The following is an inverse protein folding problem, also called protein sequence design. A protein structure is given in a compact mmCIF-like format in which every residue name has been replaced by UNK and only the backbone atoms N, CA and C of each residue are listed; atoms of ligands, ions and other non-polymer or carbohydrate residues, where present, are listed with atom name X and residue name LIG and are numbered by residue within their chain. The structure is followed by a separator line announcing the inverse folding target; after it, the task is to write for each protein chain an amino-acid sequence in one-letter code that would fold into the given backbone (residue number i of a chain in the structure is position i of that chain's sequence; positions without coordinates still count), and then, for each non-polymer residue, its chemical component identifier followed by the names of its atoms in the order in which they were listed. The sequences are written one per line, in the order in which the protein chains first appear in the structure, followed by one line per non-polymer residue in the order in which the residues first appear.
data_IF_864320744415
#
_entry.id   IF_864320744415
#
_cell.length_a   1.000
_cell.length_b   1.000
_cell.length_c   1.000
_cell.angle_alpha   90.00
_cell.angle_beta   90.00
_cell.angle_gamma   90.00
#
_symmetry.space_group_name_H-M   'P 1'
#
loop_
_entity.id
_entity.type
_entity.pdbx_description
1 polymer ?
#
# COMPACT_ATOMS: atom_id res chain seq x y z
N UNK A 1 17.29 27.25 3.07
CA UNK A 1 16.14 27.80 2.33
C UNK A 1 14.99 26.95 1.83
N UNK A 2 15.63 26.31 0.41
CA UNK A 2 14.84 25.14 -0.17
C UNK A 2 14.47 23.64 0.30
N UNK A 3 14.80 23.16 1.69
CA UNK A 3 15.05 22.57 2.52
C UNK A 3 14.03 22.91 3.54
N UNK A 4 14.14 23.73 4.05
CA UNK A 4 12.74 24.82 4.59
C UNK A 4 11.77 24.69 4.57
N UNK A 5 11.73 25.08 2.91
CA UNK A 5 10.46 25.78 2.27
C UNK A 5 10.18 24.50 1.85
N UNK A 6 10.24 23.51 1.23
CA UNK A 6 9.48 21.98 1.43
C UNK A 6 9.64 21.31 2.49
N UNK A 7 10.08 21.29 3.33
CA UNK A 7 9.62 20.80 5.05
C UNK A 7 8.43 21.74 5.48
N UNK A 8 8.43 22.56 5.38
CA UNK A 8 7.13 23.61 5.42
C UNK A 8 6.17 23.37 4.99
N UNK A 9 5.91 23.04 3.66
CA UNK A 9 4.91 22.82 2.45
C UNK A 9 4.59 21.02 3.12
N UNK A 10 5.42 20.15 3.31
CA UNK A 10 5.04 18.66 3.78
C UNK A 10 4.38 18.89 4.91
N UNK A 11 5.11 19.69 6.05
CA UNK A 11 4.19 19.28 7.39
C UNK A 11 2.43 20.06 6.81
N UNK A 12 2.77 21.15 6.78
CA UNK A 12 1.04 21.78 6.02
C UNK A 12 0.42 20.98 5.31
N UNK A 13 0.91 19.96 4.98
CA UNK A 13 0.15 19.22 4.25
C UNK A 13 -0.51 18.00 4.87
N UNK A 14 0.89 17.53 5.81
CA UNK A 14 0.43 16.32 6.69
C UNK A 14 -0.26 16.95 8.23
N UNK A 15 -0.38 18.06 8.63
CA UNK A 15 -1.38 18.90 9.18
C UNK A 15 -2.59 19.14 8.82
N UNK A 16 -2.54 20.14 7.81
CA UNK A 16 -3.91 20.52 7.44
C UNK A 16 -4.62 19.82 6.41
N UNK A 17 -4.34 19.10 6.02
CA UNK A 17 -5.17 17.91 5.25
C UNK A 17 -5.02 16.39 5.45
N UNK A 18 -4.16 15.67 5.66
CA UNK A 18 -4.24 14.54 6.22
C UNK A 18 -4.32 14.19 7.55
N UNK A 19 -4.37 14.69 8.08
CA UNK A 19 -4.63 14.42 9.80
C UNK A 19 -5.74 14.98 10.51
N UNK A 20 -6.04 16.49 9.38
CA UNK A 20 -7.53 17.49 9.61
C UNK A 20 -8.76 16.41 8.95
N UNK A 21 -8.50 15.76 7.61
CA UNK A 21 -9.44 15.04 7.41
C UNK A 21 -9.58 13.51 8.32
N UNK A 22 -9.02 13.18 9.05
CA UNK A 22 -9.22 12.04 10.17
C UNK A 22 -9.84 12.44 10.88
N UNK A 23 -9.70 14.03 11.57
CA UNK A 23 -10.02 15.05 12.83
C UNK A 23 -11.89 15.05 12.16
N UNK A 24 -12.11 15.46 11.18
CA UNK A 24 -13.34 15.75 10.65
C UNK A 24 -14.28 14.37 10.69
N UNK A 25 -13.54 13.49 10.21
CA UNK A 25 -14.17 12.30 10.04
C UNK A 25 -14.35 11.31 11.49
N UNK A 26 -13.49 11.37 12.37
CA UNK A 26 -13.34 10.42 13.82
C UNK A 26 -14.88 11.04 14.27
N UNK A 27 -15.56 12.21 14.63
CA UNK A 27 -16.54 12.41 15.82
C UNK A 27 -17.85 11.76 14.82
N UNK A 28 -18.20 11.16 13.56
CA UNK A 28 -18.80 11.19 12.95
C UNK A 28 -18.74 9.30 12.98
N UNK A 29 -17.59 8.60 13.26
CA UNK A 29 -17.83 7.25 13.69
C UNK A 29 -17.07 6.68 12.37
N UNK A 30 -16.11 7.68 10.90
CA UNK A 30 -16.01 7.31 10.17
C UNK A 30 -14.66 7.04 10.05
N UNK A 31 -13.96 6.01 9.25
CA UNK A 31 -12.85 5.86 8.99
C UNK A 31 -12.24 5.86 8.00
N UNK A 32 -11.14 6.29 7.74
CA UNK A 32 -9.86 6.86 6.32
C UNK A 32 -9.14 6.00 6.43
N UNK A 33 -9.04 5.24 4.98
CA UNK A 33 -7.80 4.69 4.15
C UNK A 33 -7.40 6.07 3.68
N UNK A 34 -6.28 5.39 3.49
CA UNK A 34 -5.43 6.54 2.85
C UNK A 34 -4.14 6.25 1.89
N UNK A 35 -3.55 6.40 0.62
CA UNK A 35 -2.22 6.33 0.23
C UNK A 35 -1.82 7.97 0.25
N UNK A 36 -0.51 7.81 -0.02
CA UNK A 36 0.18 9.00 0.40
C UNK A 36 0.48 9.85 -1.76
N UNK A 37 1.61 9.50 -1.87
CA UNK A 37 2.00 9.50 -3.61
C UNK A 37 2.89 8.44 -3.99
N UNK A 38 2.27 7.86 -5.16
CA UNK A 38 3.04 6.69 -5.68
C UNK A 38 4.19 7.88 -6.07
N UNK A 39 5.75 6.60 -6.58
CA UNK A 39 6.80 7.17 -7.60
C UNK A 39 6.46 7.67 -8.96
N UNK A 40 7.20 8.46 -9.60
CA UNK A 40 6.98 9.59 -10.45
C UNK A 40 6.27 10.82 -10.21
N UNK A 41 5.39 11.03 -8.84
CA UNK A 41 4.64 11.70 -8.89
C UNK A 41 5.50 13.12 -8.38
N UNK A 42 4.99 14.13 -8.12
CA UNK A 42 5.72 15.77 -6.76
C UNK A 42 5.65 15.18 -5.34
N UNK A 43 6.56 15.03 -5.07
CA UNK A 43 7.19 14.19 -3.61
C UNK A 43 6.84 16.05 -2.83
N UNK A 44 6.11 16.25 -2.12
CA UNK A 44 6.24 16.98 -1.19
C UNK A 44 5.87 16.58 0.32
N UNK A 45 5.67 15.92 0.50
CA UNK A 45 5.46 15.39 1.74
C UNK A 45 5.82 13.96 1.97
N UNK A 46 6.70 13.52 3.26
CA UNK A 46 7.02 12.22 3.86
C UNK A 46 5.44 11.29 3.77
N UNK A 47 5.85 10.37 2.92
CA UNK A 47 5.02 9.13 2.82
C UNK A 47 4.11 8.47 4.10
N UNK A 48 5.28 7.93 5.68
CA UNK A 48 4.57 7.88 6.55
C UNK A 48 4.07 8.77 7.34
N UNK A 49 4.34 10.05 7.44
CA UNK A 49 3.87 11.09 7.95
C UNK A 49 1.98 11.37 7.55
N UNK A 50 2.18 11.40 6.05
CA UNK A 50 0.45 11.14 5.69
C UNK A 50 -0.61 10.29 5.82
N UNK A 51 0.28 8.92 6.59
CA UNK A 51 -0.79 7.86 6.89
C UNK A 51 -0.81 7.79 8.27
N UNK A 52 -0.05 8.06 8.68
CA UNK A 52 0.07 8.30 10.68
C UNK A 52 -1.35 8.16 11.36
N UNK A 53 -2.24 9.23 11.13
CA UNK A 53 -3.21 9.34 11.42
C UNK A 53 -4.34 8.76 10.86
N UNK A 54 -4.12 8.12 9.33
CA UNK A 54 -5.36 6.99 9.30
C UNK A 54 -5.31 5.62 9.90
N UNK A 55 -6.79 5.23 9.88
CA UNK A 55 -7.64 4.46 10.19
C UNK A 55 -6.71 2.75 9.40
N UNK A 56 -6.27 3.35 8.05
CA UNK A 56 -5.86 1.99 7.33
C UNK A 56 -4.79 2.90 6.37
N UNK A 57 -3.38 2.57 6.40
CA UNK A 57 -2.62 3.18 5.91
C UNK A 57 -2.60 2.28 4.56
N UNK A 58 -2.52 2.59 3.37
CA UNK A 58 -2.38 1.67 2.17
C UNK A 58 -1.41 2.56 1.16
N UNK A 59 -1.47 1.61 0.56
CA UNK A 59 -0.36 1.88 -0.88
C UNK A 59 -1.02 1.01 -2.39
N UNK A 60 -0.21 0.98 -3.00
CA UNK A 60 -0.19 0.68 -4.38
C UNK A 60 0.26 -0.65 -4.81
N UNK A 61 -0.50 -1.55 -5.73
CA UNK A 61 0.00 -2.51 -6.42
C UNK A 61 -0.34 -2.83 -7.97
N UNK A 62 0.52 -2.85 -9.04
CA UNK A 62 0.33 -2.71 -10.43
C UNK A 62 0.58 -3.66 -11.05
N UNK A 63 -0.35 -4.43 -11.55
CA UNK A 63 0.38 -5.86 -12.58
C UNK A 63 1.19 -5.65 -14.01
N UNK A 64 2.10 -5.88 -14.29
CA UNK A 64 3.37 -5.81 -15.66
C UNK A 64 3.23 -6.50 -16.32
N UNK A 65 2.17 -7.43 -17.07
CA UNK A 65 2.64 -9.06 -17.46
C UNK A 65 4.06 -8.97 -18.13
N UNK A 66 3.98 -7.75 -19.47
CA UNK A 66 5.21 -8.24 -20.07
C UNK A 66 6.54 -8.00 -19.10
N UNK A 67 6.61 -7.66 -18.06
CA UNK A 67 7.94 -7.87 -17.19
C UNK A 67 8.49 -9.22 -16.49
N UNK A 68 7.85 -9.69 -16.78
CA UNK A 68 7.75 -11.15 -16.16
C UNK A 68 7.92 -10.94 -14.21
N UNK A 69 7.94 -9.74 -13.92
CA UNK A 69 8.17 -9.38 -12.32
C UNK A 69 7.35 -9.90 -11.73
N UNK A 70 7.10 -9.98 -10.10
CA UNK A 70 6.22 -10.80 -8.95
C UNK A 70 5.79 -9.52 -8.56
N UNK A 71 6.50 -8.39 -8.36
CA UNK A 71 6.58 -7.23 -8.04
C UNK A 71 7.99 -6.07 -8.57
N UNK A 72 7.69 -4.56 -8.34
CA UNK A 72 8.42 -3.71 -8.48
C UNK A 72 9.18 -3.10 -7.47
N UNK A 73 10.34 -2.56 -6.86
CA UNK A 73 10.82 -2.48 -6.21
C UNK A 73 9.92 -0.84 -5.16
N UNK A 74 9.57 -0.28 -6.44
CA UNK A 74 8.62 0.84 -6.01
C UNK A 74 7.12 0.39 -5.37
N UNK A 75 6.69 -0.75 -5.61
CA UNK A 75 5.33 -1.22 -5.33
C UNK A 75 5.58 -2.20 -3.80
N UNK A 76 6.92 -2.71 -3.85
CA UNK A 76 7.87 -3.11 -2.78
C UNK A 76 7.55 -1.95 -1.11
N UNK A 77 8.26 -0.94 -1.47
CA UNK A 77 8.72 -0.29 -1.12
C UNK A 77 7.32 0.63 -0.43
N UNK A 78 6.27 1.05 -1.13
CA UNK A 78 5.31 1.54 -0.98
C UNK A 78 4.20 0.59 0.33
N UNK A 79 3.83 -0.33 -0.33
CA UNK A 79 3.56 -1.62 0.59
C UNK A 79 4.68 -1.69 2.21
N UNK A 80 5.62 -1.67 1.71
CA UNK A 80 6.43 -1.73 3.44
C UNK A 80 6.29 -0.27 4.20
N UNK A 81 6.25 0.64 3.34
CA UNK A 81 5.79 2.35 3.90
C UNK A 81 4.63 1.87 4.64
N UNK A 82 3.45 1.52 4.36
CA UNK A 82 2.52 1.35 5.03
C UNK A 82 2.11 0.70 5.63
N UNK A 83 2.90 -0.58 5.72
CA UNK A 83 3.11 -1.72 7.20
C UNK A 83 3.56 -1.18 7.91
N UNK A 84 4.71 -0.51 8.12
CA UNK A 84 5.50 0.00 9.15
C UNK A 84 4.96 1.36 9.88
N UNK A 85 4.10 2.17 8.80
CA UNK A 85 3.35 2.44 9.52
C UNK A 85 2.28 2.35 10.27
N UNK A 86 1.22 1.10 10.07
CA UNK A 86 0.59 0.17 10.65
C UNK A 86 1.52 -0.12 11.75
N UNK A 87 2.45 -1.29 11.69
CA UNK A 87 2.95 -1.46 12.87
C UNK A 87 3.08 -0.35 14.04
N UNK A 88 4.12 0.44 13.46
CA UNK A 88 4.46 1.58 14.50
C UNK A 88 3.23 2.33 15.34
N UNK A 89 2.28 2.74 14.55
CA UNK A 89 1.28 3.27 15.35
C UNK A 89 0.10 2.43 15.73
N UNK A 90 0.12 1.29 15.78
CA UNK A 90 -0.90 0.23 15.69
C UNK A 90 -2.44 -0.07 15.17
N UNK A 91 -2.17 0.73 14.03
CA UNK A 91 -2.81 -0.03 13.06
C UNK A 91 -3.06 -1.52 13.00
N UNK A 92 -3.96 -2.22 12.71
CA UNK A 92 -3.93 -3.66 12.55
C UNK A 92 -4.23 -3.60 10.88
N UNK A 93 -4.52 -2.92 10.12
CA UNK A 93 -4.43 -2.95 8.50
C UNK A 93 -3.55 -2.17 8.03
N UNK A 94 -2.72 -2.83 6.96
CA UNK A 94 -2.19 -2.13 6.18
C UNK A 94 -2.99 -3.15 4.84
N UNK A 95 -3.47 -1.85 3.81
CA UNK A 95 -4.03 -2.00 2.26
C UNK A 95 -2.88 -1.83 1.20
N UNK A 96 -3.71 -2.17 0.25
CA UNK A 96 -2.76 -1.65 -1.28
C UNK A 96 -4.13 -1.77 -2.41
N UNK A 97 -4.23 -0.72 -2.82
CA UNK A 97 -5.14 -0.79 -4.71
C UNK A 97 -4.54 -2.17 -4.91
N UNK A 98 -5.33 -2.85 -5.60
CA UNK A 98 -4.20 -3.76 -5.93
C UNK A 98 -5.09 -4.72 -7.06
N UNK A 99 -3.86 -4.94 -8.31
CA UNK A 99 -4.20 -5.39 -9.11
C UNK A 99 -4.17 -4.36 -10.19
N UNK A 100 -4.03 -3.36 -10.60
CA UNK A 100 -3.83 -2.04 -11.14
C UNK A 100 -3.54 -2.74 -12.38
N UNK A 101 -3.90 -2.82 -13.79
CA UNK A 101 -3.13 -2.86 -14.90
C UNK A 101 -3.20 -1.60 -15.70
N UNK A 102 -2.44 -2.01 -16.79
CA UNK A 102 -2.42 -0.86 -17.69
C UNK A 102 -3.72 -1.50 -19.10
N UNK A 103 -4.62 -0.97 -18.76
CA UNK A 103 -5.30 -2.18 -19.66
C UNK A 103 -5.31 -2.07 -21.57
N UNK A 104 -4.24 -0.74 -21.94
CA UNK A 104 -3.63 -0.75 -22.99
C UNK A 104 -2.87 -2.16 -24.02
N UNK A 105 -2.15 -2.29 -22.46
CA UNK A 105 -0.65 -2.60 -23.26
C UNK A 105 -0.92 -3.84 -22.83
N UNK A 106 -1.52 -4.16 -21.61
CA UNK A 106 -1.34 -5.95 -21.19
C UNK A 106 -3.07 -5.99 -21.14
N UNK A 107 -3.80 -5.44 -21.53
CA UNK A 107 -5.01 -5.96 -21.64
C UNK A 107 -6.40 -6.25 -20.54
N UNK A 108 -7.26 -6.12 -20.58
CA UNK A 108 -8.36 -5.74 -19.42
C UNK A 108 -8.70 -7.01 -18.39
N UNK A 109 -8.48 -8.21 -19.40
CA UNK A 109 -9.47 -9.52 -19.07
C UNK A 109 -7.59 -10.83 -19.16
N UNK A 110 -6.47 -10.61 -18.89
CA UNK A 110 -5.20 -11.18 -18.77
C UNK A 110 -5.15 -12.27 -17.92
N UNK A 111 -5.32 -11.31 -16.68
CA UNK A 111 -5.04 -11.91 -15.64
C UNK A 111 -5.37 -12.91 -14.75
N UNK A 112 -5.62 -13.91 -14.74
CA UNK A 112 -5.90 -15.20 -14.13
C UNK A 112 -5.54 -15.25 -12.61
N UNK A 113 -6.71 -16.24 -11.62
CA UNK A 113 -5.78 -16.12 -10.13
C UNK A 113 -4.25 -17.17 -10.37
N UNK A 114 -4.00 -17.71 -11.30
CA UNK A 114 -2.96 -18.21 -11.02
C UNK A 114 -1.44 -17.27 -11.58
N UNK A 115 -2.02 -16.16 -12.11
CA UNK A 115 -1.15 -15.01 -12.74
C UNK A 115 -0.99 -14.14 -11.66
N UNK A 116 -2.05 -13.84 -10.47
CA UNK A 116 -2.60 -13.09 -9.94
C UNK A 116 -1.37 -13.26 -8.52
N UNK A 117 -1.38 -14.63 -7.94
CA UNK A 117 -1.19 -14.93 -6.91
C UNK A 117 0.36 -14.94 -6.31
N UNK A 118 1.32 -15.01 -7.77
CA UNK A 118 2.91 -14.59 -7.09
C UNK A 118 2.95 -12.75 -6.50
N UNK A 119 1.84 -12.49 -7.19
CA UNK A 119 2.27 -10.68 -6.57
C UNK A 119 1.42 -10.50 -5.36
N UNK A 120 0.67 -11.32 -5.03
CA UNK A 120 -0.26 -11.24 -4.05
C UNK A 120 0.97 -11.91 -2.59
N UNK A 121 1.18 -12.89 -3.08
CA UNK A 121 2.02 -13.60 -2.06
C UNK A 121 3.21 -12.35 -1.91
N UNK A 122 3.68 -12.09 -3.00
CA UNK A 122 5.00 -11.29 -2.10
C UNK A 122 4.68 -9.64 -1.66
N UNK A 123 3.23 -8.76 -1.85
CA UNK A 123 2.60 -8.09 -1.31
C UNK A 123 2.34 -8.83 0.23
N UNK A 124 1.75 -9.60 0.47
CA UNK A 124 1.71 -10.11 1.77
C UNK A 124 2.81 -9.95 2.42
N UNK A 125 3.91 -10.96 2.01
CA UNK A 125 5.24 -10.94 2.39
C UNK A 125 5.82 -9.50 2.76
N UNK A 126 5.61 -8.66 1.96
CA UNK A 126 5.62 -7.46 2.51
C UNK A 126 5.18 -6.55 3.35
N UNK A 127 3.97 -7.36 4.14
CA UNK A 127 3.41 -6.75 4.74
C UNK A 127 1.94 -6.54 4.68
N UNK A 128 1.55 -6.56 3.56
CA UNK A 128 -0.31 -6.22 3.35
C UNK A 128 -0.84 -7.42 4.08
N UNK A 129 -2.08 -6.79 4.37
CA UNK A 129 -2.84 -7.39 4.73
C UNK A 129 -4.57 -7.01 4.76
N UNK A 130 -4.32 -6.43 3.34
CA UNK A 130 -6.17 -6.18 2.95
C UNK A 130 -5.98 -6.06 1.57
N UNK A 131 -6.18 -6.53 0.33
CA UNK A 131 -6.48 -6.10 -0.99
C UNK A 131 -7.64 -5.52 -1.47
N UNK A 132 -7.68 -3.91 -2.03
CA UNK A 132 -8.74 -3.04 -2.47
C UNK A 132 -8.49 -3.59 -3.98
N UNK A 133 -9.32 -4.14 -4.60
CA UNK A 133 -8.75 -4.96 -5.68
C UNK A 133 -9.12 -3.87 -7.15
N UNK A 134 -8.75 -3.13 -7.60
CA UNK A 134 -8.72 -2.49 -8.95
C UNK A 134 -8.75 -2.81 -10.35
N UNK A 135 -10.08 -3.53 -10.88
CA UNK A 135 -11.55 -2.63 -10.00
C UNK A 135 -12.41 -3.89 -10.77
N UNK A 136 -13.70 -3.05 -9.90
CA UNK A 136 -15.40 -4.01 -10.08
C UNK A 136 -16.02 -3.36 -10.70
N UNK A 137 -15.93 -2.44 -12.18
CA UNK A 137 -16.55 -1.38 -12.61
C UNK A 137 -18.14 -1.80 -12.44
N UNK A 138 -19.39 -0.77 -12.25
CA UNK A 138 -20.49 -1.20 -11.95
C UNK A 138 -21.29 -1.46 -13.43
N UNK A 139 -22.04 -3.01 -13.70
CA UNK A 139 -22.23 -3.27 -14.95
C UNK A 139 -24.04 -3.02 -15.02
N UNK A 140 -24.33 -1.54 -15.69
CA UNK A 140 -25.72 -1.57 -15.61
C UNK A 140 -26.61 -2.53 -16.38
N UNK A 141 -26.11 -2.78 -17.28
CA UNK A 141 -26.84 -3.87 -18.26
C UNK A 141 -26.23 -4.86 -18.94
N UNK A 142 -27.04 -6.51 -18.78
CA UNK A 142 -26.40 -7.41 -19.28
C UNK A 142 -26.12 -7.87 -20.49
N UNK A 143 -26.35 -6.81 -21.49
CA UNK A 143 -26.37 -7.21 -22.96
C UNK A 143 -25.27 -6.36 -23.71
N UNK A 144 -24.19 -6.25 -22.72
CA UNK A 144 -23.01 -5.28 -23.18
C UNK A 144 -21.71 -6.05 -23.03
N UNK A 145 -21.29 -6.71 -23.68
CA UNK A 145 -19.89 -7.53 -23.16
C UNK A 145 -19.09 -6.85 -24.35
N UNK A 146 -17.54 -6.25 -23.15
CA UNK A 146 -17.20 -6.60 -22.43
C UNK A 146 -17.95 -5.99 -21.10
N UNK A 147 -18.77 -5.03 -21.26
CA UNK A 147 -19.10 -4.02 -20.57
C UNK A 147 -18.51 -2.35 -20.50
N UNK A 148 -18.74 -2.49 -19.24
CA UNK A 148 -18.33 -0.73 -18.66
C UNK A 148 -16.53 -0.96 -18.02
N UNK A 149 -16.06 -0.28 -18.46
CA UNK A 149 -14.46 -0.36 -17.44
C UNK A 149 -13.94 0.76 -17.08
N UNK A 150 -12.61 0.87 -16.58
CA UNK A 150 -12.46 1.96 -15.98
C UNK A 150 -11.27 2.93 -17.04
N UNK A 151 -11.73 2.32 -18.34
CA UNK A 151 -10.66 3.08 -19.06
C UNK A 151 -9.19 1.82 -19.96
N UNK A 152 -8.10 3.07 -19.33
CA UNK A 152 -7.01 2.53 -19.67
C UNK A 152 -6.41 1.64 -18.42
N UNK A 153 -6.80 1.74 -16.95
CA UNK A 153 -6.66 1.31 -15.81
C UNK A 153 -7.58 0.36 -14.93
N UNK A 154 -6.67 -0.85 -14.57
CA UNK A 154 -7.70 -2.03 -13.57
C UNK A 154 -7.97 -2.80 -14.41
N UNK A 155 -7.41 -4.03 -13.91
CA UNK A 155 -8.01 -5.00 -14.21
C UNK A 155 -9.74 -5.53 -13.83
N UNK A 156 -10.23 -5.72 -15.21
CA UNK A 156 -11.88 -5.69 -14.99
C UNK A 156 -12.35 -7.06 -14.33
N UNK A 157 -12.55 -6.67 -12.82
CA UNK A 157 -13.36 -7.85 -12.02
C UNK A 157 -14.62 -8.03 -11.64
N UNK A 158 -15.07 -8.26 -12.93
CA UNK A 158 -16.70 -8.43 -12.96
C UNK A 158 -17.10 -9.56 -13.72
N UNK A 159 -18.41 -9.73 -13.64
CA UNK A 159 -19.10 -11.02 -13.94
C UNK A 159 -19.23 -11.45 -15.46
N UNK A 160 -18.41 -10.64 -16.46
CA UNK A 160 -17.66 -10.94 -17.46
C UNK A 160 -16.38 -11.83 -18.13
N UNK A 161 -15.40 -11.49 -16.66
CA UNK A 161 -14.57 -12.06 -16.46
C UNK A 161 -14.15 -13.67 -16.33
N UNK A 162 -13.80 -14.67 -17.64
CA UNK A 162 -14.07 -15.98 -17.59
C UNK A 162 -13.91 -16.64 -16.56
N UNK A 163 -13.53 -16.54 -15.29
CA UNK A 163 -13.28 -17.03 -14.64
C UNK A 163 -14.42 -16.66 -13.23
N UNK A 164 -15.00 -15.53 -13.58
CA UNK A 164 -15.77 -14.97 -12.58
C UNK A 164 -16.74 -16.09 -11.58
N UNK A 165 -17.30 -16.93 -12.51
CA UNK A 165 -18.30 -17.93 -11.77
C UNK A 165 -17.40 -18.64 -10.90
N UNK A 166 -16.27 -18.81 -10.68
CA UNK A 166 -15.08 -19.59 -9.53
C UNK A 166 -14.06 -18.61 -9.14
N UNK A 167 -14.48 -17.31 -9.13
CA UNK A 167 -13.66 -16.35 -8.07
C UNK A 167 -13.82 -16.65 -6.90
N UNK A 168 -14.72 -17.41 -6.36
CA UNK A 168 -14.82 -17.64 -4.71
C UNK A 168 -13.59 -18.21 -4.34
N UNK A 169 -13.05 -18.97 -5.36
CA UNK A 169 -11.50 -20.13 -4.61
C UNK A 169 -10.58 -18.96 -4.71
N UNK A 170 -10.52 -17.75 -4.83
CA UNK A 170 -9.64 -17.05 -5.14
C UNK A 170 -10.13 -15.66 -4.24
N UNK A 171 -10.41 -15.37 -3.72
CA UNK A 171 -11.14 -13.88 -2.86
C UNK A 171 -11.01 -15.26 -1.53
N UNK A 172 -11.30 -16.25 -1.41
CA UNK A 172 -11.54 -16.82 0.24
C UNK A 172 -9.74 -16.93 0.24
N UNK A 173 -9.22 -17.55 -0.59
CA UNK A 173 -7.27 -17.58 -0.50
C UNK A 173 -6.83 -16.27 0.23
N UNK A 174 -7.54 -14.92 -0.39
CA UNK A 174 -6.70 -13.83 -0.01
C UNK A 174 -7.92 -13.59 1.75
N UNK A 175 -8.71 -13.50 1.52
CA UNK A 175 -9.59 -13.03 2.64
C UNK A 175 -9.48 -14.07 3.84
N UNK A 176 -8.90 -15.26 3.79
CA UNK A 176 -7.91 -16.36 5.07
C UNK A 176 -6.75 -15.95 4.93
N UNK A 177 -5.90 -15.66 4.14
CA UNK A 177 -4.35 -14.83 4.22
C UNK A 177 -4.31 -13.55 5.00
N UNK A 178 -5.31 -12.82 4.85
CA UNK A 178 -5.68 -11.33 5.02
C UNK A 178 -6.05 -11.70 6.85
N UNK A 179 -7.14 -12.68 6.74
CA UNK A 179 -7.14 -13.02 8.56
C UNK A 179 -5.98 -13.69 9.03
N UNK A 180 -5.33 -13.94 8.91
CA UNK A 180 -4.31 -14.87 9.53
C UNK A 180 -3.24 -14.08 9.73
N UNK A 181 -2.91 -13.25 8.74
CA UNK A 181 -1.91 -11.91 8.82
C UNK A 181 -1.91 -11.02 9.75
N UNK A 182 -3.25 -10.15 9.95
CA UNK A 182 -4.11 -9.51 10.73
C UNK A 182 -3.92 -10.73 12.67
N UNK A 183 -3.48 -11.17 12.90
CA UNK A 183 -3.25 -11.88 14.03
C UNK A 183 -2.50 -11.82 14.78
N UNK A 184 -2.31 -11.22 16.08
CA UNK A 184 -0.68 -10.91 16.44
C UNK A 184 -0.13 -9.68 16.58
N UNK A 185 1.16 -10.04 16.74
CA UNK A 185 1.85 -8.38 16.47
C UNK A 185 2.99 -8.84 15.47
N UNK A 186 3.13 -8.05 14.55
CA UNK A 186 4.60 -7.82 13.89
C UNK A 186 5.99 -7.44 14.44
N UNK A 187 6.78 -8.04 14.89
CA UNK A 187 7.91 -7.93 14.99
C UNK A 187 8.93 -7.68 14.26
N UNK A 188 9.50 -6.49 14.11
CA UNK A 188 10.67 -6.16 13.29
C UNK A 188 11.88 -6.59 14.50
N UNK A 189 13.03 -6.86 13.62
CA UNK A 189 14.88 -6.94 14.11
C UNK A 189 15.13 -5.71 13.47
N UNK A 190 14.88 -4.69 13.22
CA UNK A 190 15.63 -4.07 12.29
C UNK A 190 14.46 -2.54 12.45
N UNK A 191 15.01 -1.41 12.62
CA UNK A 191 14.18 -0.14 12.15
C UNK A 191 15.17 0.66 11.30
N UNK A 192 14.71 0.81 10.21
CA UNK A 192 14.90 1.32 9.42
C UNK A 192 15.76 2.57 8.47
N UNK A 193 15.83 3.66 9.49
CA UNK A 193 16.13 5.35 9.05
C UNK A 193 16.37 5.42 7.42
N UNK A 194 15.64 5.95 6.67
CA UNK A 194 15.41 6.15 5.49
C UNK A 194 15.87 7.47 5.04
N UNK A 195 16.55 8.82 6.14
CA UNK A 195 17.00 10.26 6.22
C UNK A 195 15.61 11.09 5.70
N UNK A 196 16.13 12.29 5.64
CA UNK A 196 15.03 13.51 5.17
C UNK A 196 14.94 14.07 4.04
N UNK A 197 15.22 13.52 3.14
CA UNK A 197 15.55 14.29 1.48
C UNK A 197 14.60 13.76 0.58
N UNK A 198 13.77 12.83 0.71
CA UNK A 198 12.75 11.90 0.54
C UNK A 198 12.25 10.87 1.21
N UNK A 199 10.51 10.87 0.34
CA UNK A 199 9.72 9.91 0.93
C UNK A 199 10.59 8.02 0.87
N UNK A 200 9.86 7.28 1.57
CA UNK A 200 10.73 5.44 0.92
C UNK A 200 9.73 5.64 -0.51
N UNK A 201 8.73 5.72 -0.90
CA UNK A 201 8.41 5.41 -2.39
C UNK A 201 9.60 6.12 -3.53
N UNK A 202 10.02 7.30 -3.24
CA UNK A 202 10.78 7.94 -4.06
C UNK A 202 11.96 7.52 -4.38
N UNK A 203 12.77 7.09 -3.14
CA UNK A 203 13.92 6.81 -2.94
C UNK A 203 14.12 5.78 -3.27
N UNK A 204 13.35 4.73 -2.94
CA UNK A 204 13.07 2.96 -3.17
C UNK A 204 12.51 2.87 -4.53
N UNK A 205 12.62 3.27 -5.30
CA UNK A 205 11.51 2.80 -6.70
C UNK A 205 12.43 2.16 -7.66
N UNK A 206 13.66 2.61 -7.63
CA UNK A 206 14.50 1.20 -8.29
C UNK A 206 15.39 -0.03 -7.87
N UNK A 207 15.38 0.24 -6.40
CA UNK A 207 16.19 -0.98 -5.67
C UNK A 207 15.73 -0.78 -4.16
N UNK A 208 15.12 -1.78 -3.27
CA UNK A 208 14.64 -2.07 -2.20
C UNK A 208 16.00 -2.23 -1.51
N UNK A 209 16.55 -1.51 -0.18
CA UNK A 209 17.60 -1.78 0.53
C UNK A 209 17.98 -3.36 1.09
N UNK A 210 18.69 -3.56 1.07
CA UNK A 210 19.10 -5.36 1.71
C UNK A 210 19.28 -5.67 2.46
N UNK A 211 18.52 -6.80 2.81
CA UNK A 211 18.80 -7.31 4.88
C UNK A 211 19.47 -8.64 4.35
N UNK A 212 20.03 -8.96 5.53
CA UNK A 212 19.61 -11.08 5.45
C UNK A 212 18.57 -11.84 5.62
N UNK A 213 18.59 -12.46 4.71
CA UNK A 213 16.95 -13.19 5.04
C UNK A 213 16.40 -13.55 6.12
N UNK A 214 17.09 -13.61 7.23
CA UNK A 214 16.55 -13.92 8.83
C UNK A 214 15.77 -12.95 9.33
N UNK A 215 16.06 -11.46 9.43
CA UNK A 215 15.54 -10.49 9.88
C UNK A 215 14.61 -9.54 8.62
N UNK A 216 13.76 -9.38 9.94
CA UNK A 216 12.42 -8.08 9.17
C UNK A 216 13.05 -6.87 9.66
N UNK A 217 11.99 -5.90 8.97
CA UNK A 217 12.57 -4.49 9.33
C UNK A 217 11.03 -4.00 9.02
N UNK A 218 11.34 -2.58 9.65
CA UNK A 218 10.36 -1.33 9.26
C UNK A 218 10.92 -0.69 8.99
N UNK A 219 10.51 0.48 8.30
CA UNK A 219 11.11 1.99 7.59
C UNK A 219 10.69 2.95 9.01
N UNK A 220 11.47 3.87 9.18
CA UNK A 220 11.55 4.96 9.96
C UNK A 220 11.30 5.96 9.74
N UNK A 221 10.73 6.89 9.79
CA UNK A 221 10.79 8.55 9.19
C UNK A 221 11.45 9.75 9.96
N UNK A 222 11.93 10.47 9.99
CA UNK A 222 12.41 11.99 11.34
C UNK A 222 11.72 11.63 12.13
N UNK A 223 10.07 11.94 11.98
CA UNK A 223 8.80 12.31 13.10
C UNK A 223 8.83 11.04 13.99
N UNK A 224 8.89 9.62 13.01
CA UNK A 224 9.08 8.58 14.43
C UNK A 224 10.20 8.31 15.14
N UNK A 225 11.37 8.92 14.63
CA UNK A 225 12.82 8.87 15.54
C UNK A 225 12.66 9.77 16.82
N UNK A 226 12.24 11.28 16.07
CA UNK A 226 12.04 11.88 17.40
C UNK A 226 10.99 11.96 17.96
N UNK A 227 9.77 11.37 17.95
CA UNK A 227 8.39 11.94 18.37
C UNK A 227 8.20 10.62 18.96
N UNK A 228 8.09 9.05 18.36
CA UNK A 228 7.64 8.01 18.63
C UNK A 228 8.66 6.71 19.18
N UNK A 229 9.56 6.68 18.68
CA UNK A 229 10.30 6.02 19.09
C UNK A 229 11.05 6.37 20.50
N UNK A 230 10.94 4.93 21.43
CA UNK A 230 11.66 5.28 22.67
C UNK A 230 12.78 4.00 23.14
N UNK A 231 13.72 4.32 24.02
CA UNK A 231 14.38 3.24 24.64
C UNK A 231 13.70 2.81 26.19
N UNK A 232 13.14 1.36 26.06
CA UNK A 232 13.04 0.21 27.03
C UNK A 232 14.02 -0.57 27.22
N UNK A 233 13.80 -0.96 28.61
CA UNK A 233 15.27 -1.82 28.77
C UNK A 233 16.50 -2.19 27.99
N UNK A 234 17.29 -0.44 27.20
CA UNK A 234 18.02 -1.18 25.98
C UNK A 234 17.61 -2.16 24.55
N UNK A 235 16.08 -1.99 24.33
CA UNK A 235 15.62 -1.96 22.90
C UNK A 235 14.53 -0.60 22.52
N UNK A 236 14.81 -0.83 21.28
CA UNK A 236 13.76 0.40 20.43
C UNK A 236 12.61 -0.34 20.49
N UNK A 237 11.44 0.17 21.14
CA UNK A 237 9.70 0.69 21.22
C UNK A 237 9.21 1.37 20.66
N UNK A 238 7.66 1.63 20.52
CA UNK A 238 6.55 2.43 19.99
C UNK A 238 5.97 2.36 20.85
#
# INVERSE_FOLDING_TARGET
FLFDWRTTIGDMMTEYHYDQLTDILKPYGLKRYTESHEAWRANATDGMDCKRSADIPMSAIWMRYKQGLVTVPQHESDIRESASVAHIYGQNVAAAESFTSDGFRDGAFVYTPAVLKPTADAAMASGLNLFVIHTSPHQPVDDKVPGIGLGLWGQWFDRNETWASQAGAWTDYLARSCYLLRQGKFVADVAYYYGEDSNVTARYQTRMPKFPNTYNYDFVSPSIVKDVLKVDNGQLVT
#
